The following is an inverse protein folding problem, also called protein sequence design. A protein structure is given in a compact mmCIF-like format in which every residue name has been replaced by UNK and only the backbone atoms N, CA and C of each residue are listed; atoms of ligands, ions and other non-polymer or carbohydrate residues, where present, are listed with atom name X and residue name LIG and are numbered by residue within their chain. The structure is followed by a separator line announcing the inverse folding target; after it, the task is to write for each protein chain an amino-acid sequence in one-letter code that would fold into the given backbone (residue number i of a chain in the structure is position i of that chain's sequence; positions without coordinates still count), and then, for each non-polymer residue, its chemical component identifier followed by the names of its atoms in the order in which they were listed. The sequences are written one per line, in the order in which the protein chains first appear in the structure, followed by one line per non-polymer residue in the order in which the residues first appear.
data_IF_134513061702
#
_entry.id   IF_134513061702
#
_cell.length_a   1.000
_cell.length_b   1.000
_cell.length_c   1.000
_cell.angle_alpha   90.00
_cell.angle_beta   90.00
_cell.angle_gamma   90.00
#
_symmetry.space_group_name_H-M   'P 1'
#
loop_
_entity.id
_entity.type
_entity.pdbx_description
1 polymer ?
#
# COMPACT_ATOMS: atom_id res chain seq x y z
N UNK A 1 -21.20 -4.92 21.64
CA UNK A 1 -20.69 -3.91 20.99
C UNK A 1 -19.46 -2.88 20.99
N UNK A 2 -19.17 -2.64 19.57
CA UNK A 2 -17.65 -1.82 20.01
C UNK A 2 -18.19 -0.58 20.26
N UNK A 3 -18.15 0.20 21.85
CA UNK A 3 -18.50 1.65 21.98
C UNK A 3 -18.36 2.53 20.75
N UNK A 4 -19.05 2.80 20.36
CA UNK A 4 -19.18 4.15 19.56
C UNK A 4 -18.23 5.51 19.93
N UNK A 5 -17.05 5.40 20.26
CA UNK A 5 -16.41 6.34 20.93
C UNK A 5 -16.92 7.71 20.52
N UNK A 6 -17.23 8.13 20.63
CA UNK A 6 -17.38 9.43 20.87
C UNK A 6 -16.05 10.51 20.98
N UNK A 7 -15.37 10.04 22.12
CA UNK A 7 -14.54 11.27 22.86
C UNK A 7 -12.96 10.32 22.86
N UNK A 8 -13.13 11.17 21.47
CA UNK A 8 -10.92 11.05 21.49
C UNK A 8 -10.37 11.29 21.67
N UNK A 9 -10.95 12.74 22.76
CA UNK A 9 -10.07 14.10 23.71
C UNK A 9 -9.50 12.78 24.55
N UNK A 10 -10.84 12.43 25.15
CA UNK A 10 -10.46 11.29 26.21
C UNK A 10 -9.41 10.09 26.09
N UNK A 11 -9.94 9.84 25.20
CA UNK A 11 -9.17 8.28 25.04
C UNK A 11 -7.32 8.53 24.59
N UNK A 12 -7.08 9.89 23.92
CA UNK A 12 -5.86 10.81 23.57
C UNK A 12 -5.16 10.82 25.38
N UNK A 13 -5.93 11.66 26.10
CA UNK A 13 -5.77 11.80 27.41
C UNK A 13 -5.07 10.39 28.24
N UNK A 14 -6.16 9.63 28.37
CA UNK A 14 -5.85 8.42 29.29
C UNK A 14 -4.65 7.60 28.34
N UNK A 15 -4.64 7.68 27.16
CA UNK A 15 -3.46 6.92 26.88
C UNK A 15 -1.65 7.99 27.09
N UNK A 16 -2.25 9.21 27.16
CA UNK A 16 -1.11 10.33 27.64
C UNK A 16 -0.65 10.57 29.21
N UNK A 17 -1.72 9.96 30.01
CA UNK A 17 -1.49 9.89 31.34
C UNK A 17 -0.88 8.56 31.88
N UNK A 18 -1.54 7.46 31.28
CA UNK A 18 -1.36 6.34 31.20
C UNK A 18 0.36 6.20 30.95
N UNK A 19 0.86 6.68 29.46
CA UNK A 19 2.43 6.61 29.24
C UNK A 19 3.67 7.60 29.86
N UNK A 20 2.45 8.50 30.68
CA UNK A 20 3.90 9.51 31.35
C UNK A 20 3.61 10.79 30.55
N UNK A 21 3.23 11.93 30.60
CA UNK A 21 3.35 13.29 29.49
C UNK A 21 4.60 13.64 29.30
N UNK A 22 5.44 13.45 30.21
CA UNK A 22 7.01 13.59 30.16
C UNK A 22 7.74 12.62 29.39
N UNK A 23 7.02 11.49 29.55
CA UNK A 23 8.14 10.68 28.61
C UNK A 23 8.01 10.37 27.02
N UNK A 24 6.70 11.09 26.72
CA UNK A 24 6.19 11.24 25.13
C UNK A 24 7.49 12.23 24.44
N UNK A 25 8.80 12.04 23.61
CA UNK A 25 9.43 12.51 22.84
C UNK A 25 8.90 12.98 21.54
N UNK A 26 7.46 12.38 20.82
CA UNK A 26 7.20 12.37 20.18
C UNK A 26 5.70 11.36 19.74
N UNK A 27 4.50 12.47 18.76
CA UNK A 27 3.57 11.14 18.30
C UNK A 27 3.34 11.54 16.69
N UNK A 28 2.81 10.10 16.32
CA UNK A 28 2.17 10.22 14.51
C UNK A 28 1.28 9.05 14.59
N UNK A 29 0.65 9.08 13.67
CA UNK A 29 -0.48 8.17 13.33
C UNK A 29 -0.17 7.74 12.07
N UNK A 30 -0.03 6.15 11.52
CA UNK A 30 -0.88 5.68 10.03
C UNK A 30 -2.13 5.39 10.11
N UNK A 31 -2.45 4.80 9.09
CA UNK A 31 -4.45 4.67 8.80
C UNK A 31 -4.55 3.68 10.09
N UNK A 32 -3.76 2.91 10.99
CA UNK A 32 -4.87 2.54 12.29
C UNK A 32 -4.33 2.31 13.29
N UNK A 33 -2.78 2.85 13.36
CA UNK A 33 -1.97 3.08 14.67
C UNK A 33 -1.73 4.23 15.03
N UNK A 34 -1.73 4.78 15.87
CA UNK A 34 -1.32 5.88 17.15
C UNK A 34 0.46 5.55 16.91
N UNK A 35 1.33 5.97 17.07
CA UNK A 35 2.58 5.89 16.97
C UNK A 35 3.34 6.86 18.31
N UNK A 36 4.33 6.19 19.22
CA UNK A 36 4.41 7.02 20.64
C UNK A 36 6.07 6.71 20.13
N UNK A 37 7.21 7.75 20.04
CA UNK A 37 8.12 7.89 20.81
C UNK A 37 8.66 8.14 22.12
N UNK A 38 8.66 7.21 23.38
CA UNK A 38 9.26 7.26 24.20
C UNK A 38 10.36 7.29 24.95
N UNK A 39 10.88 8.31 25.89
CA UNK A 39 12.17 8.00 26.47
C UNK A 39 12.12 6.84 27.15
N UNK A 40 11.48 6.22 27.82
CA UNK A 40 11.33 5.00 28.20
C UNK A 40 10.19 4.23 28.04
N UNK A 41 10.70 2.45 28.04
CA UNK A 41 9.47 1.67 27.56
C UNK A 41 8.78 1.56 29.01
N UNK A 42 7.32 1.71 28.65
CA UNK A 42 6.35 1.86 29.75
C UNK A 42 6.66 -0.09 30.41
N UNK A 43 5.84 -0.32 31.63
CA UNK A 43 6.09 -0.87 32.16
C UNK A 43 5.03 -2.17 31.64
N UNK A 44 5.20 -3.23 32.11
CA UNK A 44 3.93 -4.72 31.24
C UNK A 44 2.36 -3.97 32.11
N UNK A 45 2.18 -4.15 32.90
CA UNK A 45 1.57 -3.10 33.62
C UNK A 45 0.69 -1.90 33.60
N UNK A 46 1.54 -1.16 32.78
CA UNK A 46 0.97 0.04 31.84
C UNK A 46 0.54 -0.27 30.55
N UNK A 47 1.24 -1.31 29.70
CA UNK A 47 1.15 -2.03 28.71
C UNK A 47 -0.29 -2.32 28.35
N UNK A 48 -0.58 -2.79 29.42
CA UNK A 48 -1.89 -3.78 29.46
C UNK A 48 -3.31 -3.13 29.94
N UNK A 49 -2.88 -1.78 30.42
CA UNK A 49 -3.79 -0.95 30.87
C UNK A 49 -3.91 -0.45 29.64
N UNK A 50 -3.34 0.48 28.81
CA UNK A 50 -3.59 0.91 27.67
C UNK A 50 -4.04 -0.27 26.35
N UNK A 51 -3.76 -1.58 26.66
CA UNK A 51 -4.47 -2.36 25.92
C UNK A 51 -6.30 -2.52 26.40
N UNK A 52 -6.06 -2.25 27.63
CA UNK A 52 -7.41 -2.98 28.19
C UNK A 52 -8.87 -1.33 27.67
N UNK A 53 -8.14 -0.16 27.41
CA UNK A 53 -8.66 0.88 27.10
C UNK A 53 -9.58 0.83 25.89
N UNK A 54 -10.93 1.50 25.87
CA UNK A 54 -12.47 1.36 25.02
C UNK A 54 -11.08 1.82 23.62
N UNK A 55 -11.10 0.70 22.97
CA UNK A 55 -11.03 1.31 21.22
C UNK A 55 -9.54 1.16 21.00
N UNK A 56 -8.85 0.33 22.00
CA UNK A 56 -7.39 -0.10 21.60
C UNK A 56 -7.41 -1.45 21.28
N UNK A 57 -6.68 -1.64 20.13
CA UNK A 57 -7.22 -3.18 19.61
C UNK A 57 -5.96 -4.01 20.04
N UNK A 58 -4.71 -3.38 19.85
CA UNK A 58 -3.39 -3.93 20.64
C UNK A 58 -2.68 -2.72 20.81
N UNK A 59 -1.57 -3.19 21.80
CA UNK A 59 -0.17 -2.35 21.91
C UNK A 59 0.85 -2.93 21.37
N UNK A 60 2.05 -2.81 20.93
CA UNK A 60 3.20 -3.30 20.22
C UNK A 60 3.81 -2.35 20.60
N UNK A 61 5.69 -2.85 20.62
CA UNK A 61 6.78 -1.95 20.51
C UNK A 61 7.74 -2.66 19.05
N UNK A 62 7.62 -1.63 18.64
CA UNK A 62 8.31 -1.98 17.23
C UNK A 62 9.39 -0.83 16.59
N UNK A 63 10.44 -1.34 16.19
CA UNK A 63 11.61 -0.11 16.08
C UNK A 63 11.54 1.24 16.74
N UNK A 64 11.63 0.78 18.08
CA UNK A 64 12.16 1.83 18.83
C UNK A 64 10.91 2.85 18.92
N UNK A 65 9.74 2.20 18.75
CA UNK A 65 7.89 3.36 18.48
C UNK A 65 7.08 2.49 19.40
N UNK A 66 6.26 3.35 20.80
CA UNK A 66 5.36 2.10 21.32
C UNK A 66 4.26 2.28 20.53
N UNK A 67 3.51 1.26 19.36
CA UNK A 67 2.60 1.41 18.51
C UNK A 67 1.05 1.11 19.23
N UNK A 68 0.10 1.98 19.36
CA UNK A 68 -1.29 1.85 19.71
C UNK A 68 -1.87 1.52 18.70
N UNK A 69 -2.46 0.31 18.22
CA UNK A 69 -3.46 -0.10 17.14
C UNK A 69 -4.90 0.69 17.63
N UNK A 70 -5.79 1.47 17.23
CA UNK A 70 -7.00 2.17 17.26
C UNK A 70 -7.70 1.51 16.20
N UNK A 71 -7.17 1.34 14.46
CA UNK A 71 -8.14 1.04 13.80
C UNK A 71 -8.20 2.12 12.79
N UNK A 72 -9.47 2.47 12.37
CA UNK A 72 -9.78 3.75 11.19
C UNK A 72 -9.46 4.81 12.07
N UNK A 73 -9.69 5.20 13.61
CA UNK A 73 -9.85 6.31 14.46
C UNK A 73 -8.54 6.52 14.27
N UNK A 74 -7.35 6.14 14.34
CA UNK A 74 -5.84 6.63 14.66
C UNK A 74 -5.86 7.73 14.16
N UNK A 75 -5.84 8.38 13.35
CA UNK A 75 -5.65 9.65 12.85
C UNK A 75 -6.84 10.30 13.31
N UNK A 76 -8.35 10.20 14.14
CA UNK A 76 -8.49 11.52 14.94
C UNK A 76 -8.47 11.37 16.35
N UNK A 77 -7.95 10.33 16.89
CA UNK A 77 -7.03 10.09 18.21
C UNK A 77 -5.73 10.70 18.35
N UNK A 78 -5.30 11.16 17.07
CA UNK A 78 -3.92 11.69 16.60
C UNK A 78 -3.95 13.42 17.08
N UNK A 79 -5.14 13.64 15.96
CA UNK A 79 -4.96 15.23 16.05
C UNK A 79 -5.77 15.57 17.38
N UNK A 80 -6.06 14.92 18.35
CA UNK A 80 -6.59 15.11 19.82
C UNK A 80 -4.90 15.32 20.74
N UNK A 81 -4.46 14.12 20.28
CA UNK A 81 -3.09 13.99 21.52
C UNK A 81 -2.35 15.16 21.15
N UNK A 82 -2.25 15.42 19.74
CA UNK A 82 -1.18 16.47 18.73
C UNK A 82 -1.57 17.83 19.63
N UNK A 83 -2.98 18.24 19.93
CA UNK A 83 -3.47 19.59 20.95
C UNK A 83 -3.23 19.31 22.40
N UNK A 84 -3.11 18.12 22.55
CA UNK A 84 -2.15 17.98 24.25
C UNK A 84 -0.72 18.00 24.46
N UNK A 85 -0.15 18.17 23.36
CA UNK A 85 1.53 18.24 23.48
C UNK A 85 1.70 19.26 22.95
N UNK A 86 0.95 20.28 22.27
CA UNK A 86 1.33 21.65 21.66
C UNK A 86 2.57 21.57 20.60
N UNK A 87 3.44 22.53 20.80
CA UNK A 87 4.62 22.42 19.26
C UNK A 87 5.64 21.33 19.64
N UNK A 88 5.65 20.61 20.45
CA UNK A 88 6.08 18.78 20.33
C UNK A 88 5.52 17.86 19.81
N UNK A 89 4.32 17.94 19.72
CA UNK A 89 3.87 17.14 18.32
C UNK A 89 4.47 16.28 17.10
N UNK A 90 4.91 17.74 16.51
CA UNK A 90 5.43 17.69 15.17
C UNK A 90 7.40 17.39 15.57
N UNK A 91 7.43 17.26 16.61
CA UNK A 91 9.24 16.99 16.32
C UNK A 91 9.48 15.83 15.73
N UNK A 92 10.37 16.04 14.79
CA UNK A 92 10.81 14.34 13.67
C UNK A 92 11.37 13.79 14.98
N UNK A 93 10.41 12.55 14.86
CA UNK A 93 11.13 11.42 15.04
C UNK A 93 12.36 11.35 14.80
N UNK A 94 12.83 10.98 15.63
CA UNK A 94 14.53 10.36 15.87
C UNK A 94 14.72 9.11 14.91
N UNK A 95 14.84 9.46 13.59
CA UNK A 95 15.00 8.40 12.97
C UNK A 95 16.12 7.24 13.09
N UNK A 96 15.36 6.46 14.51
CA UNK A 96 15.89 5.00 14.85
C UNK A 96 16.53 4.43 13.29
N UNK A 97 17.76 4.82 13.35
CA UNK A 97 19.03 3.91 12.28
C UNK A 97 18.19 2.78 11.51
N UNK A 98 16.70 2.42 10.71
CA UNK A 98 16.01 1.39 10.07
C UNK A 98 16.78 1.35 8.80
N UNK A 99 17.23 -0.39 8.80
CA UNK A 99 18.29 -0.39 7.85
C UNK A 99 17.31 -0.35 6.66
N UNK A 100 17.77 -0.34 5.37
CA UNK A 100 17.82 0.16 4.33
C UNK A 100 16.09 -0.25 3.95
N UNK A 101 16.23 -1.45 3.68
CA UNK A 101 15.16 -2.35 3.67
C UNK A 101 13.97 -1.91 4.13
N UNK A 102 14.00 -1.49 6.02
CA UNK A 102 12.74 -1.20 6.47
C UNK A 102 12.26 0.23 5.95
N UNK A 103 13.27 0.99 5.83
CA UNK A 103 13.00 2.54 5.28
C UNK A 103 12.02 1.89 3.75
N UNK A 104 12.86 1.39 2.92
CA UNK A 104 11.86 0.94 1.60
C UNK A 104 10.84 0.60 1.47
N UNK A 105 10.14 -0.50 2.77
CA UNK A 105 9.22 -0.71 2.91
C UNK A 105 8.11 0.56 3.60
N UNK A 106 8.88 1.43 4.63
CA UNK A 106 7.91 2.40 5.22
C UNK A 106 7.43 3.45 4.02
N UNK A 107 8.32 3.75 2.83
CA UNK A 107 8.05 4.34 1.80
C UNK A 107 7.01 4.09 1.25
N UNK A 108 6.88 2.62 0.84
CA UNK A 108 6.05 1.92 0.29
C UNK A 108 4.78 2.24 0.54
N UNK A 109 4.36 1.66 1.85
CA UNK A 109 3.46 1.29 3.08
C UNK A 109 2.84 3.47 2.63
N UNK A 110 3.60 4.04 3.01
CA UNK A 110 2.89 5.48 3.20
C UNK A 110 2.32 5.67 1.88
N UNK A 111 3.29 5.69 0.66
CA UNK A 111 2.41 6.19 -0.43
C UNK A 111 0.99 5.05 -0.87
N UNK A 112 1.28 4.07 -0.63
CA UNK A 112 -0.11 3.03 -1.02
C UNK A 112 -1.12 3.45 -0.42
N UNK A 113 -1.07 3.38 0.77
CA UNK A 113 -2.14 3.39 2.20
C UNK A 113 -2.45 4.34 1.93
N UNK A 114 -3.04 5.30 1.47
CA UNK A 114 -3.78 6.25 1.17
C UNK A 114 -5.30 5.70 0.62
N UNK A 115 -4.71 5.43 -0.78
CA UNK A 115 -5.46 5.43 -2.40
C UNK A 115 -5.94 4.27 -1.85
N UNK A 116 -5.45 2.75 -1.57
CA UNK A 116 -5.39 1.12 -1.61
C UNK A 116 -7.31 1.35 -1.67
N UNK A 117 -7.99 2.22 -1.08
CA UNK A 117 -9.83 1.96 -1.27
C UNK A 117 -10.14 2.27 -2.23
N UNK A 118 -9.79 3.21 -3.02
CA UNK A 118 -9.62 3.69 -4.31
C UNK A 118 -9.52 2.25 -5.73
N UNK A 119 -8.60 1.71 -5.19
CA UNK A 119 -8.04 0.82 -5.82
C UNK A 119 -8.95 -0.30 -5.61
N UNK A 120 -9.35 -0.78 -4.50
CA UNK A 120 -10.20 -1.85 -4.34
C UNK A 120 -11.76 -1.82 -4.65
N UNK A 121 -12.29 -0.83 -4.51
CA UNK A 121 -13.74 0.01 -5.38
C UNK A 121 -13.56 -0.29 -6.79
N UNK A 122 -12.15 0.06 -7.54
CA UNK A 122 -12.37 0.24 -8.79
C UNK A 122 -12.24 -1.24 -8.95
N UNK A 123 -11.53 -2.29 -8.09
CA UNK A 123 -11.50 -3.64 -8.41
C UNK A 123 -12.44 -4.20 -8.42
N UNK A 124 -13.56 -3.93 -7.37
CA UNK A 124 -15.18 -4.49 -7.28
C UNK A 124 -15.86 -4.03 -8.93
N UNK A 125 -16.11 -3.28 -9.13
CA UNK A 125 -16.80 -2.44 -10.64
C UNK A 125 -15.93 -3.41 -11.42
N UNK A 126 -14.69 -3.73 -11.51
CA UNK A 126 -13.91 -4.67 -12.56
C UNK A 126 -14.46 -5.82 -12.45
N UNK A 127 -14.66 -6.70 -11.19
CA UNK A 127 -15.06 -7.80 -11.16
C UNK A 127 -16.74 -8.29 -11.14
N UNK A 128 -17.51 -6.99 -11.05
CA UNK A 128 -18.97 -6.95 -11.67
C UNK A 128 -19.28 -7.08 -13.02
N UNK A 129 -18.39 -6.25 -13.57
CA UNK A 129 -18.26 -6.06 -15.11
C UNK A 129 -17.76 -7.99 -15.56
N UNK A 130 -17.13 -8.53 -15.43
CA UNK A 130 -16.42 -9.53 -15.23
C UNK A 130 -17.12 -10.65 -15.12
N UNK A 131 -18.25 -10.58 -14.14
CA UNK A 131 -19.19 -11.37 -14.03
C UNK A 131 -20.07 -11.27 -14.59
N UNK A 132 -20.81 -9.76 -14.93
CA UNK A 132 -22.01 -9.76 -15.96
C UNK A 132 -21.64 -10.35 -17.42
N UNK A 133 -20.37 -9.89 -17.70
CA UNK A 133 -19.87 -10.69 -19.25
C UNK A 133 -20.07 -12.00 -19.93
N UNK A 134 -19.64 -12.57 -18.31
CA UNK A 134 -19.45 -14.00 -17.93
C UNK A 134 -20.69 -14.81 -18.52
N UNK A 135 -22.30 -14.22 -17.63
CA UNK A 135 -23.30 -14.61 -17.95
C UNK A 135 -24.25 -14.19 -19.42
N UNK A 136 -23.22 -12.90 -19.53
CA UNK A 136 -23.93 -12.10 -20.68
C UNK A 136 -23.31 -11.78 -21.87
N UNK A 137 -22.47 -12.19 -22.50
CA UNK A 137 -21.13 -11.74 -23.71
C UNK A 137 -21.78 -10.51 -23.76
N UNK A 138 -23.04 -10.34 -24.73
CA UNK A 138 -23.08 -9.24 -25.62
C UNK A 138 -22.94 -7.85 -24.37
N UNK A 139 -23.26 -8.20 -23.15
CA UNK A 139 -23.16 -7.22 -22.47
C UNK A 139 -21.73 -5.80 -22.61
N UNK A 140 -20.96 -7.04 -22.92
CA UNK A 140 -19.33 -6.70 -23.44
C UNK A 140 -19.25 -5.42 -24.60
N UNK A 141 -20.31 -5.42 -25.58
CA UNK A 141 -20.48 -4.39 -26.70
C UNK A 141 -21.18 -3.14 -26.90
N UNK A 142 -22.17 -3.10 -25.25
CA UNK A 142 -22.50 -2.08 -24.86
C UNK A 142 -21.48 -0.74 -24.68
N UNK A 143 -22.27 0.44 -24.93
CA UNK A 143 -22.08 1.46 -24.66
C UNK A 143 -21.69 1.75 -23.09
N UNK A 144 -22.71 0.71 -22.19
CA UNK A 144 -22.47 0.73 -20.35
C UNK A 144 -21.66 0.01 -20.09
N UNK A 145 -21.29 -0.98 -21.07
CA UNK A 145 -19.77 -1.62 -20.31
C UNK A 145 -18.75 -0.64 -20.68
N UNK A 146 -18.50 -0.57 -21.57
CA UNK A 146 -17.32 0.64 -22.35
C UNK A 146 -17.04 1.86 -21.19
N UNK A 147 -18.13 2.12 -21.00
CA UNK A 147 -18.63 3.72 -19.70
C UNK A 147 -17.29 3.15 -18.85
N UNK A 148 -18.09 1.42 -17.92
CA UNK A 148 -17.78 1.34 -16.57
C UNK A 148 -16.87 0.45 -17.00
N UNK A 149 -15.99 -0.15 -17.56
CA UNK A 149 -15.01 -0.55 -17.86
C UNK A 149 -13.89 0.70 -17.95
N UNK A 150 -14.02 1.94 -18.54
CA UNK A 150 -12.78 2.69 -18.55
C UNK A 150 -12.48 3.59 -17.26
N UNK A 151 -14.24 3.80 -16.12
CA UNK A 151 -13.96 4.13 -14.94
C UNK A 151 -13.20 3.37 -13.78
N UNK A 152 -13.70 1.85 -14.09
CA UNK A 152 -12.70 1.12 -13.37
C UNK A 152 -11.47 0.98 -13.50
N UNK A 153 -11.05 0.81 -14.92
CA UNK A 153 -9.41 1.31 -14.90
C UNK A 153 -8.88 2.55 -14.31
N UNK A 154 -9.62 3.49 -15.04
CA UNK A 154 -8.84 4.84 -14.30
C UNK A 154 -8.03 4.72 -13.55
N UNK A 155 -8.27 4.61 -11.95
CA UNK A 155 -7.68 4.33 -10.93
C UNK A 155 -6.17 4.07 -11.52
N UNK A 156 -5.76 2.67 -12.16
CA UNK A 156 -4.87 1.42 -12.21
C UNK A 156 -4.57 3.19 -13.15
N UNK A 157 -4.99 3.46 -14.03
CA UNK A 157 -4.33 4.04 -15.40
C UNK A 157 -3.50 5.43 -14.89
N UNK A 158 -3.95 6.02 -14.26
CA UNK A 158 -3.38 7.01 -13.43
C UNK A 158 -2.91 6.95 -11.88
N UNK A 159 -2.50 6.15 -12.04
CA UNK A 159 -1.84 5.63 -10.98
C UNK A 159 -0.48 6.34 -10.57
N UNK A 160 0.59 6.36 -11.55
CA UNK A 160 1.31 7.80 -11.39
C UNK A 160 0.80 8.99 -10.91
N UNK A 161 -0.02 9.51 -10.84
CA UNK A 161 -0.72 10.49 -10.58
C UNK A 161 -0.91 10.90 -8.97
N UNK A 162 -1.33 9.39 -8.28
CA UNK A 162 -1.85 9.07 -7.35
C UNK A 162 -0.77 8.72 -6.52
N UNK A 163 0.22 8.20 -6.90
CA UNK A 163 1.74 7.97 -6.28
C UNK A 163 2.45 9.86 -6.46
N UNK A 164 1.94 10.54 -7.03
CA UNK A 164 2.89 11.85 -6.75
C UNK A 164 2.37 12.45 -5.61
N UNK A 165 1.10 12.53 -5.31
CA UNK A 165 0.14 13.55 -4.49
C UNK A 165 0.86 12.65 -2.88
N UNK A 166 0.78 11.73 -3.01
CA UNK A 166 1.48 10.63 -2.05
C UNK A 166 2.55 10.54 -1.31
N UNK A 167 3.76 10.43 -2.28
CA UNK A 167 4.94 10.15 -2.09
C UNK A 167 5.53 11.96 -2.32
N UNK A 168 4.75 13.03 -2.79
CA UNK A 168 5.35 14.38 -2.72
C UNK A 168 5.65 14.29 -1.02
N UNK A 169 4.35 14.17 -0.23
CA UNK A 169 3.99 14.26 1.80
C UNK A 169 5.05 13.55 1.86
N UNK A 170 5.62 12.03 1.23
CA UNK A 170 6.43 11.37 2.30
C UNK A 170 7.60 11.84 2.13
N UNK A 171 7.89 12.57 0.93
CA UNK A 171 9.42 13.16 1.12
C UNK A 171 9.83 14.19 1.29
N UNK A 172 8.57 15.06 1.11
CA UNK A 172 8.21 16.09 1.84
C UNK A 172 8.90 16.86 0.50
N UNK A 173 8.24 17.58 -0.73
CA UNK A 173 8.29 17.95 -1.82
C UNK A 173 7.10 18.63 -2.21
N UNK A 174 6.98 19.69 -3.21
CA UNK A 174 6.04 20.23 -3.65
C UNK A 174 5.12 19.31 -4.11
N UNK A 175 3.59 19.02 -3.93
CA UNK A 175 2.66 18.29 -4.83
C UNK A 175 2.76 18.34 -6.21
N UNK A 176 2.17 19.88 -6.17
CA UNK A 176 1.97 20.48 -7.64
C UNK A 176 2.78 19.60 -8.90
N UNK A 177 4.75 20.25 -8.51
CA UNK A 177 5.65 20.03 -9.22
C UNK A 177 5.37 18.50 -9.55
N UNK A 178 5.60 17.89 -8.59
CA UNK A 178 5.15 16.09 -8.53
C UNK A 178 4.21 15.50 -9.27
N UNK A 179 3.27 15.97 -9.33
CA UNK A 179 1.91 15.78 -9.69
C UNK A 179 1.92 16.07 -11.99
N UNK A 180 2.29 17.45 -11.72
CA UNK A 180 3.14 17.71 -13.11
C UNK A 180 4.08 17.08 -13.93
N UNK A 181 4.94 16.53 -12.97
CA UNK A 181 5.52 16.15 -13.68
C UNK A 181 4.70 14.43 -14.14
N UNK A 182 4.74 13.57 -13.43
CA UNK A 182 4.03 12.67 -13.55
C UNK A 182 2.57 12.57 -14.60
N UNK A 183 1.73 13.55 -14.26
CA UNK A 183 1.03 13.77 -15.93
C UNK A 183 1.90 13.97 -16.79
N UNK A 184 2.96 14.79 -17.20
CA UNK A 184 3.67 14.39 -18.83
C UNK A 184 4.01 13.01 -18.92
N UNK A 185 4.14 12.01 -17.54
CA UNK A 185 4.59 10.64 -17.93
C UNK A 185 3.59 10.05 -18.86
N UNK A 186 2.51 10.44 -18.41
CA UNK A 186 0.76 9.59 -18.36
C UNK A 186 0.17 10.39 -19.33
N UNK A 187 0.78 11.15 -20.23
CA UNK A 187 0.20 12.52 -21.04
C UNK A 187 -0.03 11.71 -22.56
N UNK A 188 -0.85 11.38 -23.41
CA UNK A 188 -1.47 10.94 -24.30
C UNK A 188 0.35 10.72 -25.50
N UNK A 189 0.34 12.08 -25.57
CA UNK A 189 1.44 12.26 -26.43
C UNK A 189 3.11 11.17 -26.39
N UNK A 190 2.93 11.14 -24.99
CA UNK A 190 4.39 10.35 -24.72
C UNK A 190 3.83 9.11 -25.06
N UNK A 191 2.48 8.43 -25.06
CA UNK A 191 1.93 7.44 -25.04
C UNK A 191 2.31 6.73 -26.95
N UNK A 192 1.94 8.08 -27.72
CA UNK A 192 2.13 8.18 -28.98
C UNK A 192 4.15 8.09 -29.48
N UNK A 193 4.30 8.47 -28.64
CA UNK A 193 6.04 8.78 -28.61
C UNK A 193 7.02 7.25 -28.75
N UNK A 194 6.16 6.47 -27.49
CA UNK A 194 6.21 4.87 -27.19
C UNK A 194 6.40 3.78 -28.02
N UNK A 195 4.70 4.34 -29.02
CA UNK A 195 4.55 3.56 -29.66
C UNK A 195 5.30 3.20 -31.13
N UNK A 196 5.66 4.37 -31.04
CA UNK A 196 6.85 4.87 -32.43
C UNK A 196 7.94 4.08 -32.29
N UNK A 197 8.80 4.41 -31.08
CA UNK A 197 9.80 3.54 -30.59
C UNK A 197 9.46 1.70 -30.66
N UNK A 198 8.59 1.25 -30.09
CA UNK A 198 7.70 0.12 -30.44
C UNK A 198 8.08 -0.53 -31.65
N UNK A 199 7.55 0.27 -32.61
CA UNK A 199 7.59 -0.08 -34.22
C UNK A 199 8.74 0.43 -35.00
N UNK A 200 10.14 0.72 -34.06
CA UNK A 200 11.80 0.64 -34.32
C UNK A 200 11.84 1.71 -34.55
N UNK A 201 10.80 3.09 -34.39
CA UNK A 201 11.76 4.66 -34.98
C UNK A 201 12.85 4.57 -33.54
N UNK A 202 13.97 5.66 -34.27
CA UNK A 202 14.91 5.72 -32.52
C UNK A 202 14.39 7.33 -32.59
N UNK A 203 13.60 7.68 -31.54
CA UNK A 203 13.61 8.86 -31.05
C UNK A 203 14.55 9.69 -29.82
N UNK A 204 14.84 10.50 -30.40
CA UNK A 204 16.20 11.09 -29.71
C UNK A 204 16.00 12.68 -28.97
N UNK A 205 16.22 12.51 -27.65
CA UNK A 205 16.22 13.91 -26.48
C UNK A 205 17.29 14.29 -26.68
N UNK A 206 17.99 15.49 -27.13
CA UNK A 206 19.38 16.29 -27.23
C UNK A 206 20.20 15.22 -27.04
N UNK A 207 20.03 14.23 -28.92
CA UNK A 207 20.95 13.05 -29.22
C UNK A 207 21.09 11.85 -28.55
N UNK A 208 20.55 11.45 -27.44
CA UNK A 208 19.99 10.69 -26.53
C UNK A 208 19.18 9.44 -27.23
N UNK A 209 18.97 8.42 -27.38
CA UNK A 209 17.61 7.67 -27.58
C UNK A 209 17.17 7.10 -26.94
N UNK A 210 15.20 7.42 -26.49
CA UNK A 210 14.77 7.17 -25.81
C UNK A 210 14.26 6.13 -25.71
N UNK A 211 14.07 5.22 -24.55
CA UNK A 211 13.76 3.73 -24.22
C UNK A 211 11.84 3.83 -24.72
N UNK A 212 11.49 2.66 -25.17
CA UNK A 212 10.15 2.40 -25.09
C UNK A 212 9.85 2.02 -23.47
N UNK A 213 8.82 2.63 -22.92
CA UNK A 213 8.28 2.59 -21.57
C UNK A 213 7.30 3.21 -21.17
N UNK A 214 6.31 2.22 -20.89
CA UNK A 214 5.20 2.93 -20.84
C UNK A 214 4.93 3.44 -19.17
N UNK A 215 4.33 4.55 -18.80
CA UNK A 215 4.20 4.74 -17.30
C UNK A 215 2.80 4.73 -17.15
N UNK A 216 1.89 4.52 -17.87
CA UNK A 216 0.80 4.39 -17.37
C UNK A 216 0.28 3.08 -16.75
N UNK A 217 -0.77 3.09 -15.38
CA UNK A 217 -0.40 1.60 -14.60
C UNK A 217 0.99 1.63 -13.67
N UNK A 218 2.11 2.74 -13.64
CA UNK A 218 3.55 2.16 -13.19
C UNK A 218 3.76 2.96 -12.10
N UNK A 219 4.46 2.39 -10.98
CA UNK A 219 4.89 2.54 -9.54
C UNK A 219 6.22 2.87 -9.53
N UNK A 220 7.26 2.30 -10.03
CA UNK A 220 8.67 2.47 -9.65
C UNK A 220 8.99 3.64 -10.27
N UNK A 221 9.02 3.87 -11.43
CA UNK A 221 9.03 5.40 -12.45
C UNK A 221 8.55 6.46 -11.82
N UNK A 222 7.06 7.03 -11.23
CA UNK A 222 6.71 8.04 -11.04
C UNK A 222 7.10 8.04 -9.36
N UNK A 223 7.57 6.53 -8.56
CA UNK A 223 7.86 6.83 -7.15
C UNK A 223 9.60 7.60 -7.05
N UNK A 224 10.52 7.12 -8.00
CA UNK A 224 11.82 7.56 -8.02
C UNK A 224 11.88 8.58 -8.59
N UNK A 225 10.66 8.91 -9.36
CA UNK A 225 10.66 10.56 -10.12
C UNK A 225 10.42 11.69 -8.63
N UNK A 226 9.76 11.48 -7.88
CA UNK A 226 9.35 12.09 -6.95
C UNK A 226 10.52 11.90 -5.81
N UNK A 227 10.86 11.01 -5.54
CA UNK A 227 12.31 10.86 -4.52
C UNK A 227 13.61 11.90 -4.80
N UNK A 228 13.63 11.53 -6.38
CA UNK A 228 14.57 12.83 -6.91
C UNK A 228 14.38 14.15 -7.03
N UNK A 229 13.04 14.25 -7.20
CA UNK A 229 12.77 15.63 -7.44
C UNK A 229 12.68 16.22 -5.91
N UNK A 230 12.24 15.48 -4.64
CA UNK A 230 12.64 15.92 -3.44
C UNK A 230 14.12 16.54 -2.93
N UNK A 231 14.82 15.45 -4.10
CA UNK A 231 16.28 16.26 -3.67
C UNK A 231 16.99 17.85 -4.95
N UNK A 232 16.56 17.71 -5.80
CA UNK A 232 16.27 18.58 -7.07
C UNK A 232 15.58 19.53 -6.04
N UNK A 233 14.13 19.57 -5.92
CA UNK A 233 13.73 21.28 -4.97
C UNK A 233 14.58 21.47 -3.91
N UNK A 234 14.96 20.90 -2.82
CA UNK A 234 15.58 20.83 -1.70
C UNK A 234 16.97 21.70 -2.45
N UNK A 235 17.67 21.46 -3.30
CA UNK A 235 18.65 21.78 -4.34
C UNK A 235 18.64 23.42 -4.68
N UNK A 236 17.41 23.58 -5.72
CA UNK A 236 16.81 24.41 -5.96
C UNK A 236 16.39 25.81 -5.08
N UNK A 237 15.99 25.00 -4.36
CA UNK A 237 15.40 25.92 -3.19
C UNK A 237 16.49 26.85 -2.12
N UNK A 238 17.70 26.19 -2.31
CA UNK A 238 18.97 26.71 -1.41
C UNK A 238 19.46 27.99 -2.66
N UNK A 239 19.56 27.78 -3.40
CA UNK A 239 20.54 28.57 -4.28
C UNK A 239 19.62 29.55 -5.69
N UNK A 240 17.87 29.59 -5.78
CA UNK A 240 17.71 30.25 -6.52
C UNK A 240 16.89 31.02 -5.77
N UNK A 241 17.00 32.52 -5.71
CA UNK A 241 16.63 33.93 -5.31
C UNK A 241 15.22 33.66 -4.50
N UNK A 242 14.59 34.02 -3.70
CA UNK A 242 13.18 33.97 -2.83
C UNK A 242 12.25 34.88 -4.22
N UNK A 243 12.64 36.21 -4.78
CA UNK A 243 11.59 36.98 -5.97
C UNK A 243 11.31 35.64 -6.72
N UNK A 244 12.54 34.71 -7.77
CA UNK A 244 12.27 33.49 -8.44
C UNK A 244 11.61 32.54 -8.05
N UNK A 245 11.74 31.97 -6.89
CA UNK A 245 11.44 30.39 -6.53
C UNK A 245 9.80 30.09 -7.08
N UNK A 246 9.13 30.52 -6.88
CA UNK A 246 7.69 30.13 -7.35
C UNK A 246 7.56 29.84 -8.74
N UNK A 247 8.40 30.36 -9.57
CA UNK A 247 8.24 30.37 -11.16
C UNK A 247 9.71 29.29 -11.70
N UNK A 248 10.80 29.41 -11.15
CA UNK A 248 12.16 28.88 -11.43
C UNK A 248 12.32 27.56 -11.10
N UNK A 249 11.55 27.50 -9.84
CA UNK A 249 11.54 26.06 -9.59
C UNK A 249 10.50 24.97 -9.88
N UNK A 250 9.47 25.60 -10.14
CA UNK A 250 8.60 24.28 -11.09
C UNK A 250 9.35 24.45 -12.69
N UNK A 251 9.73 25.42 -13.35
CA UNK A 251 10.36 25.38 -14.28
C UNK A 251 11.26 24.68 -14.83
N UNK A 252 12.67 24.70 -14.00
CA UNK A 252 13.59 23.62 -13.87
C UNK A 252 13.37 22.28 -12.99
N UNK A 253 12.22 22.05 -12.42
CA UNK A 253 12.30 20.75 -12.11
C UNK A 253 11.34 20.05 -13.30
N UNK A 254 10.99 20.57 -13.80
CA UNK A 254 9.61 19.77 -14.71
C UNK A 254 11.00 18.93 -15.87
N UNK A 255 11.62 20.27 -16.16
CA UNK A 255 12.15 20.55 -17.60
C UNK A 255 13.50 19.42 -17.23
N UNK A 256 14.16 19.48 -16.27
CA UNK A 256 15.23 18.57 -15.70
C UNK A 256 14.64 17.19 -15.14
N UNK A 257 13.27 16.92 -14.93
CA UNK A 257 12.69 15.44 -14.14
C UNK A 257 12.13 14.33 -15.13
N UNK A 258 11.44 15.38 -15.95
CA UNK A 258 10.21 14.59 -16.88
C UNK A 258 11.43 13.52 -18.15
N UNK A 259 12.68 14.21 -18.53
CA UNK A 259 13.46 14.22 -19.67
C UNK A 259 14.66 12.95 -18.55
N UNK A 260 14.96 13.09 -17.55
CA UNK A 260 15.94 12.05 -16.49
C UNK A 260 14.72 11.39 -16.10
N UNK A 261 13.90 11.08 -16.30
CA UNK A 261 12.44 9.96 -15.76
C UNK A 261 12.89 8.99 -17.13
N UNK A 262 12.65 9.52 -17.99
CA UNK A 262 12.45 9.40 -19.52
C UNK A 262 13.91 8.52 -20.04
N UNK A 263 14.83 9.14 -19.38
CA UNK A 263 16.21 7.99 -20.23
C UNK A 263 16.86 7.67 -19.10
N UNK A 264 16.47 7.84 -18.10
CA UNK A 264 17.20 6.81 -16.56
C UNK A 264 16.54 6.34 -16.01
N UNK A 265 15.59 6.89 -15.12
CA UNK A 265 14.90 6.47 -14.05
C UNK A 265 13.81 5.25 -14.52
N UNK A 266 13.09 6.03 -15.81
CA UNK A 266 12.10 4.57 -16.54
C UNK A 266 12.83 3.66 -16.58
N UNK A 267 13.62 3.93 -17.60
CA UNK A 267 14.68 2.40 -17.82
C UNK A 267 15.25 1.70 -17.18
N UNK A 268 15.83 2.35 -15.77
CA UNK A 268 15.96 1.44 -14.78
C UNK A 268 15.20 0.97 -14.02
N UNK A 269 13.76 2.08 -13.41
CA UNK A 269 12.98 1.01 -12.79
C UNK A 269 12.49 0.04 -13.48
N UNK A 270 12.35 0.07 -14.89
CA UNK A 270 11.45 -1.54 -15.54
C UNK A 270 12.76 -2.60 -15.47
N UNK A 271 13.41 -2.31 -15.32
CA UNK A 271 14.58 -3.14 -15.45
C UNK A 271 14.77 -3.85 -13.82
N UNK A 272 14.41 -3.14 -12.76
CA UNK A 272 14.59 -3.63 -11.64
C UNK A 272 13.06 -4.29 -11.41
N UNK A 273 12.02 -3.76 -11.86
CA UNK A 273 10.79 -4.29 -11.76
C UNK A 273 10.84 -6.10 -12.68
N UNK A 274 11.24 -5.52 -13.58
CA UNK A 274 11.13 -6.97 -14.33
C UNK A 274 12.49 -8.09 -13.71
N UNK A 275 13.30 -7.58 -13.21
CA UNK A 275 14.19 -8.80 -12.28
C UNK A 275 13.90 -9.06 -11.32
N UNK A 276 12.76 -8.39 -10.36
CA UNK A 276 11.76 -8.81 -9.22
C UNK A 276 11.31 -10.33 -9.92
N UNK A 277 10.28 -10.01 -10.75
CA UNK A 277 9.31 -10.25 -11.67
C UNK A 277 9.66 -11.82 -12.42
N UNK A 278 11.02 -11.64 -12.53
CA UNK A 278 11.55 -13.01 -13.51
C UNK A 278 12.26 -13.76 -11.82
N UNK A 279 13.05 -13.20 -11.06
CA UNK A 279 13.16 -13.97 -9.61
C UNK A 279 11.71 -14.79 -8.96
N UNK A 280 10.60 -14.34 -9.06
CA UNK A 280 9.57 -15.19 -8.55
C UNK A 280 9.08 -15.77 -9.24
N UNK A 281 8.66 -15.46 -10.87
CA UNK A 281 8.70 -16.20 -11.85
C UNK A 281 9.79 -17.39 -12.31
N UNK A 282 10.38 -17.37 -12.07
CA UNK A 282 11.36 -18.67 -11.55
C UNK A 282 11.35 -19.57 -10.93
N UNK A 283 11.27 -18.98 -10.03
CA UNK A 283 10.72 -19.85 -8.96
C UNK A 283 9.37 -20.62 -9.52
N UNK A 284 8.48 -19.82 -9.27
CA UNK A 284 6.78 -20.34 -9.70
C UNK A 284 6.74 -21.10 -10.89
N UNK A 285 7.77 -21.09 -12.05
CA UNK A 285 8.15 -22.05 -13.07
C UNK A 285 8.63 -23.32 -12.70
N UNK A 286 9.72 -22.98 -11.67
CA UNK A 286 10.24 -24.45 -11.46
C UNK A 286 10.02 -25.26 -10.31
N UNK A 287 9.53 -24.28 -9.45
CA UNK A 287 9.00 -25.15 -8.17
C UNK A 287 8.10 -24.55 -7.46
N UNK A 288 6.96 -23.99 -8.71
CA UNK A 288 5.68 -23.67 -8.35
C UNK A 288 4.95 -23.97 -7.03
N UNK A 289 5.06 -25.20 -6.37
CA UNK A 289 5.26 -25.73 -5.20
C UNK A 289 5.56 -25.40 -4.04
N UNK A 290 6.70 -24.72 -3.65
CA UNK A 290 7.37 -24.17 -3.20
C UNK A 290 7.05 -22.47 -2.93
N UNK A 291 7.00 -21.99 -4.22
CA UNK A 291 6.23 -20.61 -4.25
C UNK A 291 5.20 -20.23 -3.86
N UNK A 292 4.47 -21.24 -4.18
CA UNK A 292 2.94 -20.95 -3.33
C UNK A 292 2.62 -21.34 -1.98
N UNK A 293 3.47 -22.24 -1.23
CA UNK A 293 3.69 -22.28 0.10
C UNK A 293 4.44 -21.23 0.35
N UNK A 294 5.24 -20.71 -0.01
CA UNK A 294 5.72 -18.95 0.84
C UNK A 294 4.87 -18.27 0.91
N UNK A 295 4.16 -18.22 -0.35
CA UNK A 295 3.15 -17.13 -0.75
C UNK A 295 1.95 -17.09 0.17
N UNK A 296 1.28 -18.21 0.48
CA UNK A 296 0.16 -18.72 0.67
C UNK A 296 0.48 -18.93 2.47
N UNK A 297 1.32 -19.19 2.81
CA UNK A 297 1.65 -19.19 4.20
C UNK A 297 2.14 -18.10 5.24
N UNK A 298 3.18 -17.30 3.84
CA UNK A 298 3.93 -16.22 4.48
C UNK A 298 3.23 -14.80 4.97
N UNK A 299 2.21 -14.61 3.44
CA UNK A 299 1.07 -13.62 3.06
C UNK A 299 1.09 -12.42 4.20
N UNK A 300 -0.16 -13.12 4.96
CA UNK A 300 -0.73 -13.07 6.55
C UNK A 300 0.47 -12.13 7.48
N UNK A 301 1.86 -12.99 7.22
CA UNK A 301 2.67 -12.03 8.16
C UNK A 301 3.47 -10.83 7.89
N UNK A 302 3.34 -10.93 6.51
CA UNK A 302 3.79 -9.59 5.46
C UNK A 302 2.85 -8.54 5.54
N UNK A 303 1.63 -9.02 5.50
CA UNK A 303 0.33 -7.99 6.17
C UNK A 303 0.57 -7.36 7.47
N UNK A 304 0.83 -7.97 8.63
CA UNK A 304 1.17 -7.92 10.22
C UNK A 304 2.31 -6.61 9.83
N UNK A 305 2.97 -6.77 9.26
CA UNK A 305 4.29 -5.90 9.25
C UNK A 305 4.03 -4.79 8.46
N UNK A 306 2.98 -4.59 7.54
CA UNK A 306 2.80 -3.84 6.37
C UNK A 306 3.41 -3.63 5.35
N UNK A 307 4.63 -5.09 5.08
CA UNK A 307 5.76 -4.73 3.81
C UNK A 307 4.84 -5.74 2.52
N UNK A 308 3.43 -5.85 2.71
CA UNK A 308 2.82 -6.52 1.41
C UNK A 308 3.16 -5.71 0.48
N UNK A 309 2.63 -4.00 0.32
CA UNK A 309 2.45 -3.21 -0.48
C UNK A 309 3.95 -3.16 -0.96
N UNK A 310 4.67 -3.43 -0.79
CA UNK A 310 6.30 -3.58 -1.42
C UNK A 310 6.35 -4.78 -2.62
N UNK A 311 5.06 -5.33 -2.45
CA UNK A 311 5.08 -6.55 -3.57
C UNK A 311 4.21 -6.40 -4.96
N UNK A 312 3.50 -5.24 -4.96
CA UNK A 312 2.85 -4.11 -5.84
C UNK A 312 3.58 -4.04 -7.39
N UNK A 313 4.45 -3.43 -7.08
CA UNK A 313 4.99 -3.27 -8.54
C UNK A 313 5.66 -4.49 -8.92
N UNK A 314 5.59 -5.80 -8.42
CA UNK A 314 6.15 -6.98 -8.83
C UNK A 314 4.81 -7.33 -9.77
N UNK A 315 3.67 -7.75 -8.87
CA UNK A 315 2.46 -7.62 -9.62
C UNK A 315 2.03 -7.07 -10.88
N UNK A 316 2.37 -6.13 -11.20
CA UNK A 316 2.09 -4.92 -12.31
C UNK A 316 3.23 -5.41 -12.90
N UNK A 317 4.19 -5.86 -12.55
CA UNK A 317 4.94 -6.24 -13.85
C UNK A 317 4.63 -7.58 -14.68
N UNK A 318 4.77 -8.27 -13.67
CA UNK A 318 3.78 -9.41 -14.38
C UNK A 318 3.04 -9.85 -15.28
N UNK A 319 1.50 -8.73 -14.78
CA UNK A 319 0.41 -8.66 -15.69
C UNK A 319 1.13 -7.54 -16.81
N UNK A 320 1.67 -6.47 -17.15
CA UNK A 320 2.50 -5.62 -18.26
C UNK A 320 3.25 -6.48 -19.37
N UNK A 321 4.37 -7.95 -18.60
CA UNK A 321 5.13 -8.50 -19.30
C UNK A 321 4.26 -10.04 -19.90
N UNK A 322 3.86 -10.54 -19.01
CA UNK A 322 2.93 -12.17 -18.98
C UNK A 322 1.42 -11.80 -19.23
N UNK A 323 0.84 -10.77 -19.30
CA UNK A 323 -0.27 -10.79 -19.20
C UNK A 323 -1.64 -11.77 -17.91
N UNK A 324 -0.73 -12.17 -17.23
CA UNK A 324 -0.88 -12.55 -16.28
C UNK A 324 -0.35 -13.18 -14.52
N UNK A 325 -1.31 -13.21 -13.62
CA UNK A 325 0.10 -13.39 -12.70
C UNK A 325 -0.13 -14.55 -11.51
N UNK A 326 0.38 -15.38 -11.44
CA UNK A 326 0.39 -16.74 -10.36
C UNK A 326 0.45 -15.97 -8.87
N UNK A 327 1.10 -15.01 -8.55
CA UNK A 327 1.48 -14.63 -7.43
C UNK A 327 -0.05 -14.07 -6.81
N UNK A 328 -0.75 -13.20 -7.37
CA UNK A 328 -2.23 -12.96 -6.83
C UNK A 328 -2.99 -14.55 -6.74
N UNK A 329 -2.97 -15.26 -7.22
CA UNK A 329 -3.59 -16.48 -6.67
C UNK A 329 -3.31 -16.99 -5.52
N UNK A 330 -1.95 -17.06 -5.26
CA UNK A 330 -1.50 -17.72 -4.40
C UNK A 330 -1.82 -16.75 -3.22
N UNK A 331 -1.51 -15.37 -2.88
CA UNK A 331 -2.13 -14.15 -2.09
C UNK A 331 -3.85 -14.53 -2.13
N UNK A 332 -4.58 -14.90 -2.81
CA UNK A 332 -5.96 -15.15 -2.42
C UNK A 332 -5.96 -15.91 -1.08
N UNK A 333 -5.41 -17.34 -1.69
CA UNK A 333 -5.76 -18.57 -0.74
C UNK A 333 -5.06 -17.99 0.92
N UNK A 334 -4.14 -17.35 0.75
CA UNK A 334 -3.92 -16.80 2.07
C UNK A 334 -4.50 -15.65 2.56
N UNK A 335 -5.62 -14.88 1.96
CA UNK A 335 -6.57 -14.37 2.13
C UNK A 335 -8.05 -14.70 2.84
N UNK A 336 -8.34 -15.25 1.70
CA UNK A 336 -9.47 -16.27 1.96
C UNK A 336 -9.60 -17.39 3.37
N UNK A 337 -7.95 -17.83 3.12
CA UNK A 337 -7.89 -18.84 4.44
C UNK A 337 -7.98 -18.26 6.06
N UNK A 338 -7.15 -16.77 5.89
CA UNK A 338 -7.64 -15.47 7.02
C UNK A 338 -9.12 -15.31 6.84
N UNK A 339 -10.01 -14.75 6.22
CA UNK A 339 -11.21 -14.87 6.33
C UNK A 339 -11.97 -16.22 6.56
N UNK A 340 -11.82 -17.52 6.12
CA UNK A 340 -12.83 -18.70 6.84
C UNK A 340 -12.35 -19.01 8.94
N UNK A 341 -10.81 -18.24 8.65
CA UNK A 341 -10.02 -18.17 10.39
C UNK A 341 -11.66 -17.71 11.30
N UNK A 342 -11.71 -16.31 10.42
CA UNK A 342 -12.70 -15.89 11.43
C UNK A 342 -13.95 -16.10 11.80
N UNK A 343 -14.56 -16.92 10.31
CA UNK A 343 -16.00 -17.54 10.32
C UNK A 343 -16.00 -18.64 10.98
N UNK A 344 -14.62 -19.26 11.50
CA UNK A 344 -14.16 -20.32 12.28
C UNK A 344 -14.59 -20.10 14.07
N UNK A 345 -14.10 -18.32 14.11
CA UNK A 345 -13.99 -17.74 15.37
C UNK A 345 -15.96 -17.92 15.72
N UNK A 346 -16.70 -17.12 14.47
CA UNK A 346 -18.09 -16.64 14.69
C UNK A 346 -18.52 -18.25 15.23
N UNK A 347 -17.79 -19.59 14.61
CA UNK A 347 -18.74 -20.41 15.00
C UNK A 347 -18.63 -21.11 16.50
N UNK A 348 -17.38 -21.08 16.84
CA UNK A 348 -16.82 -21.22 18.36
C UNK A 348 -17.48 -20.08 19.29
N UNK A 349 -16.99 -19.05 19.22
CA UNK A 349 -16.96 -18.17 20.42
C UNK A 349 -18.46 -17.83 20.93
N UNK A 350 -18.21 -17.85 21.81
CA UNK A 350 -19.40 -17.84 23.02
C UNK A 350 -19.96 -16.39 23.07
N UNK A 351 -18.62 -15.24 23.13
CA UNK A 351 -19.00 -13.98 23.19
C UNK A 351 -19.95 -12.98 22.05
N UNK A 352 -20.89 -12.16 22.16
CA UNK A 352 -21.29 -11.87 21.27
C UNK A 352 -20.73 -10.67 20.46
N UNK A 353 -19.70 -9.69 21.22
CA UNK A 353 -19.26 -9.16 20.67
C UNK A 353 -17.97 -9.62 19.98
N UNK A 354 -17.09 -10.60 20.10
CA UNK A 354 -16.24 -11.57 19.50
C UNK A 354 -16.72 -11.85 18.25
N UNK A 355 -18.34 -12.23 18.21
CA UNK A 355 -18.93 -13.08 16.90
C UNK A 355 -19.21 -11.76 15.99
N UNK A 356 -19.53 -10.76 16.58
CA UNK A 356 -19.73 -9.46 15.34
C UNK A 356 -18.76 -9.03 14.73
N UNK A 357 -17.38 -8.57 15.86
CA UNK A 357 -16.44 -7.98 15.11
C UNK A 357 -15.65 -9.61 14.09
N UNK A 358 -15.85 -10.57 14.17
CA UNK A 358 -15.25 -12.04 13.48
C UNK A 358 -16.18 -11.85 12.71
N UNK A 359 -17.51 -11.82 12.57
CA UNK A 359 -18.39 -11.74 11.38
C UNK A 359 -17.94 -10.67 10.35
N UNK A 360 -17.87 -9.89 11.12
CA UNK A 360 -17.41 -8.56 9.81
C UNK A 360 -16.35 -8.38 9.10
N UNK A 361 -15.15 -8.79 10.01
CA UNK A 361 -13.68 -9.13 9.68
C UNK A 361 -13.67 -10.21 8.94
N UNK A 362 -14.40 -11.25 8.54
CA UNK A 362 -14.50 -12.43 7.84
C UNK A 362 -15.14 -11.54 6.70
N UNK A 363 -15.74 -11.04 6.26
CA UNK A 363 -16.78 -10.66 5.48
C UNK A 363 -16.07 -9.89 4.85
N UNK A 364 -15.08 -8.25 5.48
CA UNK A 364 -14.37 -7.79 4.97
C UNK A 364 -12.81 -8.58 4.32
N UNK A 365 -12.96 -9.38 4.57
CA UNK A 365 -11.48 -10.33 4.59
C UNK A 365 -11.69 -11.47 3.34
N UNK A 366 -13.22 -11.48 2.58
CA UNK A 366 -13.62 -11.83 1.26
C UNK A 366 -13.21 -11.53 0.21
N UNK A 367 -13.38 -9.78 0.62
CA UNK A 367 -12.91 -8.66 -0.91
C UNK A 367 -11.24 -8.28 -0.58
N UNK A 368 -10.32 -9.04 0.10
CA UNK A 368 -9.32 -9.02 -0.08
C UNK A 368 -8.56 -7.89 1.30
N UNK A 369 -9.55 -7.47 2.35
CA UNK A 369 -9.08 -6.23 3.24
C UNK A 369 -8.88 -7.26 4.94
N UNK A 370 -7.46 -7.82 4.67
CA UNK A 370 -7.63 -8.39 6.03
C UNK A 370 -6.85 -8.29 7.06
N UNK A 371 -7.28 -6.97 7.74
CA UNK A 371 -6.94 -6.09 8.68
C UNK A 371 -7.71 -6.34 9.55
N UNK A 372 -8.74 -6.04 9.41
CA UNK A 372 -9.50 -6.11 10.56
C UNK A 372 -9.82 -7.77 11.23
N UNK A 373 -9.42 -8.71 10.10
CA UNK A 373 -9.44 -10.12 10.25
C UNK A 373 -8.00 -10.43 10.99
N UNK A 374 -6.75 -10.15 10.86
CA UNK A 374 -5.83 -9.77 11.39
C UNK A 374 -5.87 -9.15 12.69
N UNK A 375 -5.81 -7.85 13.25
CA UNK A 375 -5.15 -7.35 14.24
C UNK A 375 -6.88 -7.57 15.27
N UNK A 376 -8.55 -7.47 14.70
CA UNK A 376 -9.49 -7.72 15.50
C UNK A 376 -9.85 -9.07 15.43
N UNK A 377 -9.21 -10.34 15.43
CA UNK A 377 -9.53 -10.93 15.41
C UNK A 377 -8.52 -12.46 15.48
N UNK A 378 -7.95 -12.75 14.43
CA UNK A 378 -7.09 -13.60 14.15
C UNK A 378 -5.53 -13.60 15.46
N UNK A 379 -5.01 -13.13 15.06
CA UNK A 379 -3.77 -11.96 15.27
C UNK A 379 -3.76 -12.54 17.20
N UNK A 380 -5.27 -11.71 17.87
CA UNK A 380 -5.34 -12.20 19.05
C UNK A 380 -5.65 -13.25 19.45
N UNK A 381 -6.26 -14.09 19.26
CA UNK A 381 -6.49 -15.54 19.51
C UNK A 381 -5.32 -16.44 18.77
N UNK A 382 -4.46 -15.52 18.58
CA UNK A 382 -3.21 -16.31 17.98
C UNK A 382 -3.53 -17.92 17.20
N UNK A 383 -4.41 -18.83 17.67
CA UNK A 383 -4.33 -20.07 16.92
C UNK A 383 -5.21 -19.72 15.23
N UNK A 384 -6.26 -18.86 15.63
CA UNK A 384 -7.23 -18.84 14.25
C UNK A 384 -5.80 -18.09 12.96
N UNK A 385 -5.00 -17.76 13.70
CA UNK A 385 -3.90 -16.92 12.67
C UNK A 385 -3.06 -17.82 12.04
N UNK A 386 -2.46 -18.60 13.07
CA UNK A 386 -1.56 -19.84 12.35
C UNK A 386 -2.59 -20.58 11.18
N UNK A 387 -3.31 -21.41 12.20
CA UNK A 387 -4.78 -22.14 10.99
C UNK A 387 -4.64 -21.41 9.15
N UNK A 388 -5.34 -19.60 9.51
CA UNK A 388 -5.27 -19.10 8.53
C UNK A 388 -3.90 -19.30 7.91
N UNK A 389 -2.89 -19.15 8.61
CA UNK A 389 -1.64 -19.27 7.53
C UNK A 389 -1.42 -20.88 6.93
N UNK A 390 -1.56 -21.92 8.16
CA UNK A 390 -1.51 -22.86 6.98
C UNK A 390 -2.56 -23.35 6.03
N UNK A 391 -3.73 -22.97 6.20
CA UNK A 391 -4.90 -22.81 5.24
C UNK A 391 -4.58 -22.55 4.00
N UNK A 392 -4.00 -21.17 3.99
CA UNK A 392 -3.25 -20.42 2.86
C UNK A 392 -2.50 -21.32 2.12
N UNK A 393 -1.17 -21.65 3.20
CA UNK A 393 -0.14 -22.27 2.13
C UNK A 393 -0.77 -24.13 1.39
N UNK A 394 -1.95 -24.72 2.13
CA UNK A 394 -2.45 -25.67 1.67
C UNK A 394 -3.29 -25.55 0.39
N UNK A 395 -3.86 -24.42 0.09
CA UNK A 395 -4.62 -23.75 -0.30
C UNK A 395 -3.63 -23.65 -1.80
N UNK A 396 -2.74 -22.60 -1.82
CA UNK A 396 -1.68 -22.22 -2.52
C UNK A 396 -1.12 -23.42 -2.82
N UNK A 397 -0.67 -24.47 -2.21
CA UNK A 397 0.29 -25.62 -2.80
C UNK A 397 -1.03 -26.19 -3.54
N UNK A 398 -2.26 -26.54 -3.03
CA UNK A 398 -3.01 -26.93 -4.55
C UNK A 398 -3.30 -26.56 -6.12
N UNK A 399 -3.69 -25.19 -5.85
CA UNK A 399 -3.83 -24.41 -6.99
C UNK A 399 -2.52 -24.15 -7.70
N UNK A 400 -1.46 -24.62 -6.84
CA UNK A 400 -0.01 -24.42 -7.85
C UNK A 400 -0.36 -25.42 -8.70
N UNK A 401 -0.64 -26.82 -8.63
CA UNK A 401 -0.60 -28.51 -8.80
C UNK A 401 -2.01 -27.90 -10.49
N UNK A 402 -2.86 -27.01 -10.29
CA UNK A 402 -3.39 -26.96 -11.99
C UNK A 402 -3.21 -25.59 -12.54
N UNK A 403 -1.78 -24.62 -12.39
CA UNK A 403 -1.39 -23.70 -12.47
C UNK A 403 -1.76 -22.45 -12.89
N UNK A 404 -2.89 -22.56 -11.83
CA UNK A 404 -3.93 -20.91 -11.62
C UNK A 404 -3.08 -19.86 -11.80
N UNK A 405 -3.79 -18.91 -12.47
CA UNK A 405 -3.17 -17.59 -12.87
C UNK A 405 -4.55 -16.45 -12.22
N UNK A 406 -3.92 -15.30 -11.95
CA UNK A 406 -5.28 -14.05 -12.44
C UNK A 406 -4.33 -13.18 -13.72
N UNK A 407 -5.50 -13.11 -14.84
CA UNK A 407 -5.58 -12.99 -16.18
C UNK A 407 -6.09 -11.08 -15.85
N UNK A 408 -6.64 -10.86 -14.62
CA UNK A 408 -6.97 -9.43 -14.55
C UNK A 408 -6.22 -9.06 -13.25
N UNK A 409 -5.57 -7.67 -12.96
CA UNK A 409 -5.41 -7.57 -11.91
C UNK A 409 -6.35 -6.90 -11.09
N UNK A 410 -6.00 -7.86 -9.83
CA UNK A 410 -7.13 -7.87 -8.97
C UNK A 410 -6.02 -6.17 -7.97
N UNK A 411 -7.02 -4.88 -7.86
CA UNK A 411 -6.10 -4.35 -6.93
C UNK A 411 -6.08 -4.96 -5.21
N UNK A 412 -6.83 -5.85 -4.80
CA UNK A 412 -7.43 -6.63 -3.53
C UNK A 412 -7.01 -8.44 -3.70
N UNK A 413 -6.34 -8.88 -3.89
CA UNK A 413 -6.96 -10.25 -3.56
C UNK A 413 -7.41 -10.77 -2.63
N UNK A 414 -8.78 -11.20 -3.39
CA UNK A 414 -10.01 -11.77 -3.05
C UNK A 414 -10.85 -12.22 -3.91
N UNK A 415 -12.38 -12.43 -3.27
CA UNK A 415 -13.51 -13.09 -4.16
C UNK A 415 -13.68 -11.84 -5.52
#
# INVERSE_FOLDING_TARGET
MATKIRDYAKLAADIREAVGPDNIISAANCATRLRLVLKESPSAEVTQKISEMPAVIKVMENGGQYQIVIGTHAKDVYEEMAKLMGDTAGAEVAEVKQGLFNRIIAAMSAVFAPFIYILAAAGLVQGMLIIITHFAPAFAETGTYAVLSFISWTPFTFMPIMIAVTASKHFKCNTFIAMWCCMALTNPDWGSIAARIADGETIKFLGLPMAQTTYTSSVLPPLFLVLVLSYLERFLNKYVPDIAKALVVPFISAIVMVPLTILVIGPVSDAVAMGIANAYNFLANNVPAVAALLVGGIWQVFVIFGVHWGVTPMNVANFAKYGCDSFQAFQTCAVIAQAAACFGVVLKTKKKDMKSVALSAGLTGIFGITEPAIYGVTLRLKKPFVAGCIGGAIGALVISFFNTKYYVYAGLPGL
#
